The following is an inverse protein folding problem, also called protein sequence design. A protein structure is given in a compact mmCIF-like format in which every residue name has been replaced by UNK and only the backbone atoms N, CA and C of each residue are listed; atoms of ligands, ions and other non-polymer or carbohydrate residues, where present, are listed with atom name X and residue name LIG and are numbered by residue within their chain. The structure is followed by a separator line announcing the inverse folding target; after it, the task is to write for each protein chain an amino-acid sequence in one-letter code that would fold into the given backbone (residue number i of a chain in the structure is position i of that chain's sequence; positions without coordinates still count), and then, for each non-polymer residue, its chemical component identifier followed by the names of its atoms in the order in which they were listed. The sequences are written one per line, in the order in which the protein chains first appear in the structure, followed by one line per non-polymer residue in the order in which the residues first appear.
data_IF_740503882858
#
_entry.id   IF_740503882858
#
_cell.length_a   1.000
_cell.length_b   1.000
_cell.length_c   1.000
_cell.angle_alpha   90.00
_cell.angle_beta   90.00
_cell.angle_gamma   90.00
#
_symmetry.space_group_name_H-M   'P 1'
#
loop_
_entity.id
_entity.type
_entity.pdbx_description
1 polymer ?
#
# COMPACT_ATOMS: atom_id res chain seq x y z
N UNK A 1 6.70 10.05 7.70
CA UNK A 1 6.63 9.09 8.87
C UNK A 1 5.94 8.27 8.27
N UNK A 2 6.52 6.83 8.72
CA UNK A 2 5.33 5.79 8.86
C UNK A 2 5.71 4.96 10.30
N UNK A 3 4.57 4.68 10.82
CA UNK A 3 4.63 4.31 12.59
C UNK A 3 3.45 3.04 12.24
N UNK A 4 4.08 1.79 12.78
CA UNK A 4 3.21 0.35 12.76
C UNK A 4 3.39 0.11 14.29
N UNK A 5 2.46 -0.41 14.75
CA UNK A 5 1.94 -0.81 16.37
C UNK A 5 1.27 -1.78 16.83
N UNK A 6 1.78 -2.89 16.96
CA UNK A 6 1.45 -3.97 17.41
C UNK A 6 0.38 -4.55 16.56
N UNK A 7 0.78 -4.69 15.01
CA UNK A 7 -0.30 -5.27 14.68
C UNK A 7 0.17 -6.68 13.79
N UNK A 8 -1.14 -7.57 13.82
CA UNK A 8 -1.43 -9.18 13.65
C UNK A 8 -1.97 -9.04 12.38
N UNK A 9 -1.89 -10.48 11.47
CA UNK A 9 -2.66 -10.56 10.29
C UNK A 9 -2.62 -12.23 10.29
N UNK A 10 -3.87 -12.43 10.22
CA UNK A 10 -4.00 -13.87 10.25
C UNK A 10 -4.71 -14.28 9.09
N UNK A 11 -4.45 -15.21 8.04
CA UNK A 11 -5.18 -15.68 6.92
C UNK A 11 -6.27 -16.68 7.28
N UNK A 12 -7.75 -17.35 6.86
CA UNK A 12 -7.66 -18.32 6.95
C UNK A 12 -7.51 -19.12 5.41
N UNK A 13 -6.76 -20.62 5.61
CA UNK A 13 -6.27 -21.46 4.56
C UNK A 13 -6.79 -22.41 4.73
N UNK A 14 -7.23 -23.32 3.49
CA UNK A 14 -7.92 -25.12 3.77
C UNK A 14 -7.46 -25.92 4.41
N UNK A 15 -6.07 -25.42 4.93
CA UNK A 15 -5.54 -26.04 5.49
C UNK A 15 -5.49 -25.58 7.22
N UNK A 16 -6.14 -24.28 7.57
CA UNK A 16 -6.20 -23.72 8.64
C UNK A 16 -5.93 -22.26 8.76
N UNK A 17 -5.71 -21.84 9.90
CA UNK A 17 -5.32 -20.34 9.50
C UNK A 17 -3.94 -20.08 10.09
N UNK A 18 -3.32 -19.15 9.70
CA UNK A 18 -2.14 -19.31 8.98
C UNK A 18 -1.69 -17.60 9.74
N UNK A 19 -1.08 -17.12 11.03
CA UNK A 19 -0.81 -16.12 11.16
C UNK A 19 0.63 -15.43 10.64
N UNK A 20 0.55 -14.46 9.65
CA UNK A 20 1.42 -14.38 8.73
C UNK A 20 2.07 -12.70 9.60
N UNK A 21 1.14 -12.00 10.23
CA UNK A 21 2.09 -10.58 10.87
C UNK A 21 1.67 -11.02 12.08
N UNK A 22 2.97 -10.86 12.86
CA UNK A 22 2.38 -11.16 14.35
C UNK A 22 2.98 -10.24 15.37
N UNK A 23 2.17 -9.49 15.92
CA UNK A 23 2.86 -8.02 17.31
C UNK A 23 4.17 -7.26 15.97
N UNK A 24 3.65 -7.03 14.82
CA UNK A 24 5.10 -6.42 13.74
C UNK A 24 5.40 -4.67 14.45
N UNK A 25 6.37 -4.27 14.84
CA UNK A 25 6.66 -2.68 15.62
C UNK A 25 7.61 -2.53 14.02
N UNK A 26 7.43 -1.46 13.56
CA UNK A 26 8.46 -0.54 12.96
C UNK A 26 7.99 0.86 12.73
N UNK A 27 8.96 1.61 13.12
CA UNK A 27 8.83 3.28 12.53
C UNK A 27 10.14 3.58 11.35
N UNK A 28 9.85 4.94 10.63
CA UNK A 28 10.38 5.03 9.39
C UNK A 28 10.02 6.35 9.48
N UNK A 29 11.70 7.11 9.41
CA UNK A 29 11.64 8.27 9.51
C UNK A 29 10.80 8.88 8.05
N UNK A 30 10.73 10.24 7.99
CA UNK A 30 10.98 10.56 6.66
C UNK A 30 12.31 10.95 5.82
N UNK A 31 12.11 10.69 5.00
CA UNK A 31 13.10 10.89 4.26
C UNK A 31 14.10 9.62 3.90
N UNK A 32 13.76 8.30 4.47
CA UNK A 32 14.52 7.22 4.82
C UNK A 32 14.65 6.54 4.01
N UNK A 33 15.02 5.67 3.80
CA UNK A 33 14.79 3.80 3.04
C UNK A 33 14.85 2.81 3.81
N UNK A 34 14.18 2.66 3.84
CA UNK A 34 13.83 1.22 5.17
C UNK A 34 13.79 -0.12 4.13
N UNK A 35 14.49 -1.02 4.17
CA UNK A 35 14.56 -2.21 3.50
C UNK A 35 13.96 -3.78 4.53
N UNK A 36 12.86 -4.18 4.02
CA UNK A 36 12.34 -5.07 4.84
C UNK A 36 12.88 -6.77 3.72
N UNK A 37 13.47 -7.57 5.04
CA UNK A 37 14.05 -9.19 4.38
C UNK A 37 13.91 -10.18 4.66
N UNK A 38 13.34 -11.05 3.99
CA UNK A 38 13.11 -12.18 4.90
C UNK A 38 12.71 -12.97 3.83
N UNK A 39 12.79 -14.73 4.17
CA UNK A 39 12.26 -15.98 2.95
C UNK A 39 11.44 -15.57 2.34
N UNK A 40 10.91 -16.32 1.04
CA UNK A 40 9.42 -16.57 0.28
C UNK A 40 8.64 -16.73 1.47
N UNK A 41 7.44 -15.82 1.23
CA UNK A 41 6.25 -16.43 2.41
C UNK A 41 6.13 -15.61 3.98
N UNK A 42 7.70 -15.14 4.41
CA UNK A 42 7.82 -14.16 5.40
C UNK A 42 6.76 -13.14 5.66
N UNK A 43 5.60 -13.02 5.41
CA UNK A 43 4.88 -11.84 4.95
C UNK A 43 5.06 -10.33 4.43
N UNK A 44 6.29 -10.61 3.74
CA UNK A 44 7.05 -9.46 3.16
C UNK A 44 5.92 -8.34 2.55
N UNK A 45 5.22 -8.49 1.81
CA UNK A 45 4.49 -8.17 0.67
C UNK A 45 2.80 -8.10 1.17
N UNK A 46 2.63 -8.72 2.39
CA UNK A 46 1.43 -8.53 3.27
C UNK A 46 1.41 -7.41 4.37
N UNK A 47 2.66 -7.14 4.63
CA UNK A 47 3.30 -5.74 5.58
C UNK A 47 3.05 -4.67 4.05
N UNK A 48 3.76 -4.81 3.53
CA UNK A 48 3.35 -3.66 2.59
C UNK A 48 1.63 -3.17 1.88
N UNK A 49 0.84 -4.48 1.96
CA UNK A 49 -0.65 -4.01 1.77
C UNK A 49 -1.22 -3.87 2.63
N UNK A 50 -0.72 -3.83 3.98
CA UNK A 50 -1.46 -3.64 5.29
C UNK A 50 -0.97 -1.90 5.08
N UNK A 51 0.77 -1.82 4.99
CA UNK A 51 0.86 -0.20 5.13
C UNK A 51 0.11 0.85 4.26
N UNK A 52 -0.42 0.61 2.82
CA UNK A 52 -1.11 0.88 2.22
C UNK A 52 -2.73 0.78 2.23
N UNK A 53 -3.39 0.17 3.12
CA UNK A 53 -4.52 -0.30 3.31
C UNK A 53 -5.31 -1.32 2.00
N UNK A 54 -4.02 -2.12 1.49
CA UNK A 54 -4.63 -2.93 0.52
C UNK A 54 -5.62 -4.09 1.13
N UNK A 55 -4.54 -4.18 2.40
CA UNK A 55 -5.04 -5.49 3.17
C UNK A 55 -4.83 -5.00 4.70
N UNK A 56 -6.07 -5.59 5.19
CA UNK A 56 -6.94 -5.03 6.47
C UNK A 56 -6.03 -5.92 7.27
N UNK A 57 -5.66 -4.76 8.47
CA UNK A 57 -5.20 -5.83 9.74
C UNK A 57 -6.03 -6.17 10.77
N UNK A 58 -5.84 -7.23 11.79
CA UNK A 58 -6.63 -7.85 12.50
C UNK A 58 -6.53 -6.98 13.98
N UNK A 59 -5.07 -6.53 14.30
CA UNK A 59 -5.49 -5.97 15.27
C UNK A 59 -3.97 -4.88 14.76
N UNK A 60 -3.90 -3.44 15.98
CA UNK A 60 -2.66 -2.82 15.72
C UNK A 60 -2.85 -1.59 15.09
N UNK A 61 -2.04 -0.64 14.92
CA UNK A 61 -2.37 0.73 14.27
C UNK A 61 -0.85 0.66 12.83
N UNK A 62 -1.71 1.32 11.71
CA UNK A 62 -0.95 1.57 10.93
C UNK A 62 -1.11 3.64 10.79
N UNK A 63 -0.13 4.18 10.61
CA UNK A 63 0.27 5.59 10.65
C UNK A 63 1.30 5.83 9.64
N UNK A 64 0.27 6.85 8.42
CA UNK A 64 1.37 6.78 7.18
C UNK A 64 1.14 8.35 7.01
N UNK A 65 1.99 9.07 7.21
CA UNK A 65 2.60 10.43 7.39
C UNK A 65 1.51 11.06 8.31
N UNK A 66 0.17 11.44 7.93
CA UNK A 66 -1.18 12.45 9.14
C UNK A 66 -2.31 11.51 9.28
N UNK A 67 -1.87 10.43 8.19
CA UNK A 67 -3.48 9.26 8.29
C UNK A 67 -3.04 8.10 9.06
N UNK A 68 -3.89 7.81 10.02
CA UNK A 68 -4.23 6.30 10.58
C UNK A 68 -4.91 5.53 9.67
N UNK A 69 -4.10 4.56 8.73
CA UNK A 69 -4.97 3.81 7.98
C UNK A 69 -5.83 2.80 8.19
N UNK A 70 -5.55 2.83 9.31
CA UNK A 70 -6.25 1.20 10.09
C UNK A 70 -7.80 1.75 10.72
N UNK A 71 -7.82 3.19 10.56
CA UNK A 71 -9.41 3.69 10.84
C UNK A 71 -9.95 4.19 10.00
N UNK A 72 -9.52 4.65 8.90
CA UNK A 72 -9.77 5.79 7.38
C UNK A 72 -10.81 4.53 7.32
N UNK A 73 -12.13 5.35 6.78
CA UNK A 73 -13.12 4.70 5.70
C UNK A 73 -12.88 4.53 4.23
N UNK A 74 -13.70 3.93 4.17
CA UNK A 74 -13.29 3.02 2.18
C UNK A 74 -12.87 4.77 1.10
N UNK A 75 -13.46 5.86 2.09
CA UNK A 75 -13.48 7.53 1.08
C UNK A 75 -12.18 7.26 1.27
N UNK A 76 -12.18 7.77 2.41
CA UNK A 76 -10.82 8.54 2.84
C UNK A 76 -9.55 8.02 2.47
N UNK A 77 -9.47 6.53 2.68
CA UNK A 77 -8.89 5.31 2.32
C UNK A 77 -8.47 5.26 1.09
N UNK A 78 -9.29 5.62 -0.26
CA UNK A 78 -9.22 5.73 -1.14
C UNK A 78 -8.46 7.32 -1.88
N UNK A 79 -8.19 8.47 -0.68
CA UNK A 79 -7.71 9.63 -0.76
C UNK A 79 -6.30 9.51 -0.62
N UNK A 80 -6.52 9.16 0.60
CA UNK A 80 -4.77 8.48 1.20
C UNK A 80 -3.70 8.02 0.00
N UNK A 81 -4.43 6.47 -0.60
CA UNK A 81 -3.77 6.07 -1.48
C UNK A 81 -3.39 7.04 -2.58
N UNK A 82 -3.44 8.25 -2.95
CA UNK A 82 -3.49 9.31 -4.07
C UNK A 82 -1.84 9.43 -3.74
N UNK A 83 -1.58 9.36 -2.35
CA UNK A 83 -0.36 9.99 -1.53
C UNK A 83 0.88 8.94 -1.80
N UNK A 84 0.07 7.39 -1.80
CA UNK A 84 1.35 6.67 -1.63
C UNK A 84 1.46 5.80 -3.09
N UNK A 85 2.57 5.36 -3.67
CA UNK A 85 3.12 5.47 -4.55
C UNK A 85 3.49 3.56 -4.70
N UNK A 86 3.16 2.80 -5.25
CA UNK A 86 3.06 1.25 -5.48
C UNK A 86 4.02 0.50 -6.19
N UNK A 87 4.71 -0.01 -6.22
CA UNK A 87 5.41 -0.45 -7.27
C UNK A 87 5.42 -2.47 -7.18
N UNK A 88 4.46 -2.99 -8.03
CA UNK A 88 4.23 -4.12 -7.84
C UNK A 88 4.89 -5.17 -8.40
N UNK A 89 4.84 -6.33 -8.11
CA UNK A 89 6.15 -7.69 -8.40
C UNK A 89 6.01 -8.21 -9.44
N UNK A 90 4.21 -7.73 -9.98
CA UNK A 90 3.89 -7.76 -11.62
C UNK A 90 3.62 -6.61 -11.91
N UNK A 91 3.76 -6.19 -13.27
CA UNK A 91 3.13 -4.88 -13.82
C UNK A 91 2.37 -4.23 -13.92
N UNK A 92 1.10 -5.07 -13.39
CA UNK A 92 -0.37 -4.17 -13.38
C UNK A 92 -0.44 -3.31 -13.85
N UNK A 93 -0.31 -3.63 -15.44
CA UNK A 93 -0.38 -2.60 -16.39
C UNK A 93 -2.01 -3.07 -17.39
N UNK A 94 -2.87 -1.82 -17.70
CA UNK A 94 -3.88 -2.53 -18.81
C UNK A 94 -3.54 -3.07 -19.87
N UNK A 95 -3.52 -3.44 -20.62
CA UNK A 95 -3.02 -4.86 -21.64
C UNK A 95 -3.68 -3.89 -22.22
N UNK A 96 -5.20 -3.25 -22.77
CA UNK A 96 -6.13 -2.68 -23.62
C UNK A 96 -5.76 -1.00 -23.36
N UNK A 97 -4.70 -0.69 -22.91
CA UNK A 97 -3.95 1.10 -23.06
C UNK A 97 -2.70 0.93 -23.70
N UNK A 98 -2.23 1.73 -24.13
CA UNK A 98 -1.60 2.52 -24.79
C UNK A 98 -0.69 2.66 -23.58
N UNK A 99 0.38 2.49 -23.55
CA UNK A 99 1.73 3.45 -22.85
C UNK A 99 1.59 4.38 -22.22
N UNK A 100 0.84 5.85 -22.95
CA UNK A 100 0.41 6.84 -22.74
C UNK A 100 -0.46 6.95 -21.64
N UNK A 101 -1.66 5.32 -21.70
CA UNK A 101 -2.73 6.20 -21.24
C UNK A 101 -2.50 5.14 -19.94
N UNK A 102 -1.29 4.48 -19.94
CA UNK A 102 -1.27 3.28 -18.34
C UNK A 102 -0.50 4.33 -17.55
N UNK A 103 0.63 5.21 -18.08
CA UNK A 103 1.00 6.09 -17.53
C UNK A 103 0.72 7.64 -17.14
N UNK A 104 -0.72 7.75 -18.41
CA UNK A 104 -1.70 8.79 -17.89
C UNK A 104 -2.90 8.48 -16.44
N UNK A 105 -3.12 7.56 -16.07
CA UNK A 105 -4.02 6.92 -15.12
C UNK A 105 -4.26 7.36 -13.79
N UNK A 106 -2.70 6.68 -13.31
CA UNK A 106 -2.42 7.69 -12.06
C UNK A 106 -2.76 9.04 -12.07
N UNK A 107 -2.59 10.38 -12.94
CA UNK A 107 -3.06 11.35 -12.42
C UNK A 107 -4.33 11.67 -12.92
N UNK A 108 -5.08 11.44 -14.05
CA UNK A 108 -6.34 11.33 -14.20
C UNK A 108 -7.32 10.79 -13.00
N UNK A 109 -6.99 9.90 -12.46
CA UNK A 109 -7.80 9.58 -11.07
C UNK A 109 -7.40 10.35 -9.73
N UNK A 110 -6.21 11.11 -10.27
CA UNK A 110 -5.93 12.06 -9.04
C UNK A 110 -6.39 13.21 -9.42
N UNK A 111 -7.24 13.40 -10.60
CA UNK A 111 -7.99 14.69 -11.10
C UNK A 111 -6.92 15.94 -11.36
N UNK A 112 -6.12 15.53 -12.28
CA UNK A 112 -4.93 16.34 -12.90
C UNK A 112 -5.92 16.48 -14.02
N UNK A 113 -5.62 18.43 -14.51
CA UNK A 113 -6.28 18.49 -16.29
C UNK A 113 -5.62 18.31 -16.71
N UNK A 114 -6.26 18.09 -18.05
CA UNK A 114 -5.85 17.35 -19.68
C UNK A 114 -4.43 17.63 -19.85
N UNK A 115 -3.94 18.91 -19.61
CA UNK A 115 -2.87 19.74 -19.86
C UNK A 115 -1.90 19.13 -19.40
N UNK A 116 -2.05 19.46 -17.86
CA UNK A 116 -1.13 19.25 -16.96
C UNK A 116 -0.19 17.46 -16.98
N UNK A 117 -1.27 16.84 -17.61
CA UNK A 117 -1.24 15.34 -17.84
C UNK A 117 -0.38 15.07 -19.03
N UNK A 118 -0.29 15.74 -20.15
CA UNK A 118 0.20 15.53 -21.68
C UNK A 118 1.78 16.22 -21.20
N UNK A 119 1.93 17.49 -20.17
CA UNK A 119 3.24 17.60 -20.35
C UNK A 119 3.88 16.88 -19.10
N UNK A 120 3.20 16.15 -18.48
CA UNK A 120 3.86 15.09 -17.45
C UNK A 120 4.31 13.56 -18.61
N UNK A 121 3.51 13.17 -19.09
CA UNK A 121 3.73 11.91 -19.58
C UNK A 121 4.33 12.05 -20.72
#
# INVERSE_FOLDING_TARGET
MISVKNISKTFNTPTGKVEVLKNVNLEVEDGDVFGVVGFSGAGKSTLIRCLNGLEKVDSGTIIVGENEITKLDRKQLRNARKKIGMIFQQFNLFDSKTVYENIAFPLEISGYKKENIRERV
#
